data_IF_844238332907
#
_entry.id   IF_844238332907
#
_cell.length_a   1.000
_cell.length_b   1.000
_cell.length_c   1.000
_cell.angle_alpha   90.00
_cell.angle_beta   90.00
_cell.angle_gamma   90.00
#
_symmetry.space_group_name_H-M   'P 1'
#
loop_
_entity.id
_entity.type
_entity.pdbx_description
1 polymer ?
#
# COMPACT_ATOMS: atom_id res chain seq x y z
N UNK A 1 42.68 19.95 63.62
CA UNK A 1 41.78 20.10 65.13
C UNK A 1 39.86 19.81 64.75
N UNK A 2 39.49 19.09 65.52
CA UNK A 2 38.35 18.59 66.13
C UNK A 2 37.13 18.56 64.67
N UNK A 3 36.87 17.33 64.34
CA UNK A 3 35.32 17.11 64.63
C UNK A 3 34.53 17.93 65.24
N UNK A 4 33.08 18.03 64.91
CA UNK A 4 31.38 17.47 65.30
C UNK A 4 30.55 18.51 64.55
N UNK A 5 29.83 17.77 64.03
CA UNK A 5 28.74 16.74 64.93
C UNK A 5 28.20 15.64 64.26
N UNK A 6 27.32 14.46 64.14
CA UNK A 6 27.36 13.95 65.92
C UNK A 6 26.27 12.72 65.36
N UNK A 7 26.45 11.76 65.85
CA UNK A 7 25.82 10.45 66.04
C UNK A 7 24.55 10.39 66.21
N UNK A 8 23.21 8.99 66.52
CA UNK A 8 23.52 7.33 65.83
C UNK A 8 21.98 7.19 65.55
N UNK A 9 22.20 5.71 65.62
CA UNK A 9 21.78 4.64 65.74
C UNK A 9 20.05 4.25 65.00
N UNK A 10 19.27 3.10 64.73
CA UNK A 10 19.85 1.68 64.51
C UNK A 10 18.88 0.68 64.02
N UNK A 11 18.95 -0.05 63.10
CA UNK A 11 18.27 -1.38 62.90
C UNK A 11 16.79 -1.55 63.04
N UNK A 12 16.59 -2.22 61.64
CA UNK A 12 15.70 -3.09 61.37
C UNK A 12 15.60 -3.82 59.97
N UNK A 13 16.23 -5.33 60.36
CA UNK A 13 16.14 -6.14 58.99
C UNK A 13 14.73 -7.13 58.90
N UNK A 14 13.76 -7.11 57.84
CA UNK A 14 14.24 -8.93 57.73
C UNK A 14 13.24 -8.92 56.40
N UNK A 15 13.20 -10.15 55.74
CA UNK A 15 12.96 -10.37 54.37
C UNK A 15 11.96 -11.02 54.14
N UNK A 16 10.77 -10.89 53.25
CA UNK A 16 10.05 -11.91 52.69
C UNK A 16 10.57 -11.88 50.92
N UNK A 17 10.42 -12.66 49.60
CA UNK A 17 11.10 -14.09 50.07
C UNK A 17 11.19 -14.45 48.40
N UNK A 18 12.04 -15.09 48.38
CA UNK A 18 12.00 -16.26 47.29
C UNK A 18 12.05 -15.98 45.85
N UNK A 19 13.56 -14.91 45.80
CA UNK A 19 13.81 -15.64 44.35
C UNK A 19 13.90 -16.88 43.90
N UNK A 20 12.71 -17.33 42.63
CA UNK A 20 12.98 -18.90 42.29
C UNK A 20 13.83 -18.84 40.77
N UNK A 21 14.86 -19.59 41.44
CA UNK A 21 15.81 -20.27 40.81
C UNK A 21 15.10 -20.80 39.49
N UNK A 22 15.65 -20.02 38.23
CA UNK A 22 15.22 -21.09 36.99
C UNK A 22 16.37 -21.67 36.48
N UNK A 23 16.77 -22.55 37.18
CA UNK A 23 17.83 -23.72 36.10
C UNK A 23 17.04 -24.26 34.98
N UNK A 24 17.99 -24.07 33.89
CA UNK A 24 18.09 -24.29 33.31
C UNK A 24 17.00 -25.35 31.82
N UNK A 25 17.16 -25.09 30.74
CA UNK A 25 16.21 -26.17 29.85
C UNK A 25 14.89 -25.69 29.51
N UNK A 26 15.31 -25.45 28.12
CA UNK A 26 13.99 -25.31 27.08
C UNK A 26 14.30 -24.72 25.72
N UNK A 27 14.94 -25.50 24.74
CA UNK A 27 15.14 -25.22 23.27
C UNK A 27 13.64 -24.84 23.04
N UNK A 28 13.45 -23.78 22.31
CA UNK A 28 12.07 -23.14 21.64
C UNK A 28 12.38 -23.78 20.16
N UNK A 29 11.54 -25.36 20.82
CA UNK A 29 10.61 -25.93 19.40
C UNK A 29 9.90 -25.26 19.09
N UNK A 30 10.00 -24.57 17.47
CA UNK A 30 9.53 -24.18 16.76
C UNK A 30 7.97 -25.33 16.74
N UNK A 31 6.69 -24.56 16.97
CA UNK A 31 5.22 -25.76 16.83
C UNK A 31 5.74 -25.69 15.34
N UNK A 32 5.42 -26.98 14.69
CA UNK A 32 4.51 -26.83 13.40
C UNK A 32 3.22 -27.13 12.83
N UNK A 33 3.11 -26.20 12.48
CA UNK A 33 1.56 -26.30 12.10
C UNK A 33 0.60 -25.40 12.84
N UNK A 34 0.55 -23.79 12.30
CA UNK A 34 -0.64 -22.79 12.76
C UNK A 34 -1.74 -23.42 11.79
N UNK A 35 -2.23 -24.54 12.27
CA UNK A 35 -3.53 -24.66 12.14
C UNK A 35 -3.70 -23.17 11.25
N UNK A 36 -4.51 -22.91 10.30
CA UNK A 36 -5.60 -22.04 9.50
C UNK A 36 -6.62 -22.25 10.59
N UNK A 37 -6.96 -21.33 11.42
CA UNK A 37 -7.92 -21.12 11.64
C UNK A 37 -8.76 -20.83 10.38
N UNK A 38 -10.07 -21.98 9.79
CA UNK A 38 -10.54 -21.34 8.86
C UNK A 38 -11.48 -20.06 9.38
N UNK A 39 -11.28 -18.45 8.68
CA UNK A 39 -12.03 -17.33 8.84
C UNK A 39 -13.27 -18.76 8.36
N UNK A 40 -14.30 -18.60 9.54
CA UNK A 40 -15.53 -19.17 9.30
C UNK A 40 -15.84 -18.05 8.14
N UNK A 41 -16.71 -18.56 7.08
CA UNK A 41 -17.32 -17.52 6.17
C UNK A 41 -18.55 -17.79 6.19
N UNK A 42 -19.22 -18.05 7.12
CA UNK A 42 -20.38 -17.50 7.52
C UNK A 42 -21.01 -16.41 6.67
N UNK A 43 -21.71 -16.81 5.57
CA UNK A 43 -22.35 -15.77 4.58
C UNK A 43 -22.87 -15.41 5.07
N UNK A 44 -22.70 -14.00 5.94
CA UNK A 44 -23.11 -13.19 6.09
C UNK A 44 -23.21 -12.20 5.07
N UNK A 45 -24.31 -12.37 3.96
CA UNK A 45 -24.49 -11.84 2.53
C UNK A 45 -25.34 -10.81 3.32
N UNK A 46 -25.13 -9.46 3.76
CA UNK A 46 -25.34 -8.19 4.35
C UNK A 46 -24.96 -6.50 4.00
N UNK A 47 -23.71 -6.95 3.82
CA UNK A 47 -22.58 -5.54 3.53
C UNK A 47 -22.39 -5.46 2.25
N UNK A 48 -22.15 -6.26 1.55
CA UNK A 48 -21.99 -6.25 0.02
C UNK A 48 -22.72 -5.63 -0.98
N UNK A 49 -24.12 -5.49 -0.22
CA UNK A 49 -25.07 -5.37 -1.34
C UNK A 49 -25.47 -3.59 -1.13
N UNK A 50 -25.25 -3.04 -0.85
CA UNK A 50 -25.42 -1.34 -1.39
C UNK A 50 -24.32 -0.62 -2.20
N UNK A 51 -23.86 -1.20 -2.67
CA UNK A 51 -22.65 -1.22 -4.07
C UNK A 51 -23.30 -1.12 -5.11
N UNK A 52 -24.55 -1.79 -5.20
CA UNK A 52 -25.32 -1.96 -7.03
C UNK A 52 -25.72 -0.56 -7.33
N UNK A 53 -25.63 0.20 -8.46
CA UNK A 53 -26.25 1.19 -9.25
C UNK A 53 -27.64 0.88 -9.26
N UNK A 54 -27.79 -0.22 -9.50
CA UNK A 54 -29.72 -0.45 -9.54
C UNK A 54 -30.22 -0.23 -8.31
N UNK A 55 -29.67 -1.03 -7.39
CA UNK A 55 -30.44 -0.04 -5.48
C UNK A 55 -30.25 0.60 -5.73
N UNK A 56 -29.61 1.75 -5.92
CA UNK A 56 -29.04 3.03 -5.62
C UNK A 56 -30.74 3.58 -6.27
N UNK A 57 -30.76 3.49 -7.23
CA UNK A 57 -31.58 3.97 -8.54
C UNK A 57 -32.58 3.68 -8.04
N UNK A 58 -33.28 2.63 -7.54
CA UNK A 58 -34.36 2.19 -6.81
C UNK A 58 -34.86 3.15 -5.81
N UNK A 59 -33.46 3.32 -4.68
CA UNK A 59 -33.55 3.86 -3.21
C UNK A 59 -33.68 5.55 -3.86
N UNK A 60 -33.49 6.04 -4.90
CA UNK A 60 -33.56 7.26 -5.79
C UNK A 60 -34.97 7.51 -5.91
N UNK A 61 -35.71 6.70 -7.13
CA UNK A 61 -36.92 6.78 -7.41
C UNK A 61 -37.83 7.10 -6.33
N UNK A 62 -37.97 6.37 -5.07
CA UNK A 62 -38.64 6.11 -4.21
C UNK A 62 -38.56 7.46 -3.00
N UNK A 63 -37.45 8.00 -3.36
CA UNK A 63 -37.51 9.64 -2.91
C UNK A 63 -37.96 10.62 -3.30
N UNK A 64 -37.90 10.52 -4.80
CA UNK A 64 -38.22 11.24 -5.81
C UNK A 64 -39.86 10.92 -5.67
N UNK A 65 -40.68 9.95 -5.44
CA UNK A 65 -42.26 9.39 -5.48
C UNK A 65 -42.02 9.93 -3.44
N UNK A 66 -41.59 10.46 -3.26
CA UNK A 66 -41.88 11.74 -2.11
C UNK A 66 -41.95 10.70 -0.95
N UNK A 67 -41.79 9.61 -0.87
CA UNK A 67 -41.40 8.73 0.33
C UNK A 67 -40.69 9.42 1.12
N UNK A 68 -40.56 9.16 2.83
CA UNK A 68 -39.13 9.64 4.02
C UNK A 68 -38.18 8.93 3.67
N UNK A 69 -36.99 9.11 4.12
CA UNK A 69 -35.92 8.63 4.04
C UNK A 69 -35.91 7.54 5.17
N UNK A 70 -36.40 7.38 6.25
CA UNK A 70 -36.74 6.55 7.41
C UNK A 70 -37.45 5.39 6.77
N UNK A 71 -38.13 5.56 5.96
CA UNK A 71 -38.92 4.18 5.49
C UNK A 71 -38.57 3.90 4.43
N UNK A 72 -38.17 4.37 3.53
CA UNK A 72 -36.74 3.81 2.27
C UNK A 72 -35.80 2.93 3.17
N UNK A 73 -35.09 3.63 3.58
CA UNK A 73 -34.23 2.85 4.65
C UNK A 73 -34.63 1.80 5.55
N UNK A 74 -35.75 1.83 6.18
CA UNK A 74 -36.50 0.19 6.40
C UNK A 74 -37.09 -0.59 5.77
N UNK A 75 -37.54 -0.21 4.49
CA UNK A 75 -37.84 -1.24 3.53
C UNK A 75 -36.46 -2.05 2.96
N UNK A 76 -35.39 -1.02 2.37
CA UNK A 76 -34.60 -1.39 2.34
C UNK A 76 -32.59 -2.47 2.85
N UNK A 77 -33.28 -2.36 4.47
CA UNK A 77 -32.68 -2.49 5.47
C UNK A 77 -31.10 -1.67 5.67
N UNK A 78 -31.45 -0.57 5.10
CA UNK A 78 -30.20 -0.26 4.73
C UNK A 78 -29.90 1.03 6.38
N UNK A 79 -28.80 1.65 7.11
CA UNK A 79 -28.17 2.53 7.81
C UNK A 79 -29.45 3.77 7.01
N UNK A 80 -30.35 4.42 7.62
CA UNK A 80 -30.33 5.79 7.44
C UNK A 80 -29.18 7.01 6.53
N UNK A 81 -27.95 6.94 7.66
CA UNK A 81 -26.92 7.68 7.62
C UNK A 81 -26.46 7.26 5.66
N UNK A 82 -26.97 6.34 5.38
CA UNK A 82 -26.26 6.01 4.10
C UNK A 82 -27.27 6.62 2.65
N UNK A 83 -28.56 6.14 2.76
CA UNK A 83 -29.39 6.50 2.13
C UNK A 83 -29.43 8.37 2.10
N UNK A 84 -29.29 9.26 3.26
CA UNK A 84 -29.18 10.15 3.41
C UNK A 84 -27.93 10.76 2.87
N UNK A 85 -26.83 9.94 2.85
CA UNK A 85 -25.77 10.20 2.04
C UNK A 85 -25.93 10.37 0.18
N UNK A 86 -26.38 8.87 0.13
CA UNK A 86 -26.95 9.19 -1.18
C UNK A 86 -27.75 10.13 -1.97
N UNK A 87 -29.03 10.71 -1.24
CA UNK A 87 -29.95 11.48 -1.69
C UNK A 87 -29.30 13.05 -1.88
N UNK A 88 -28.19 13.43 -0.65
CA UNK A 88 -27.03 14.26 -0.77
C UNK A 88 -26.46 14.36 -2.06
N UNK A 89 -25.59 13.25 -2.12
CA UNK A 89 -24.87 13.55 -3.35
C UNK A 89 -25.70 13.35 -5.31
N UNK A 90 -26.69 12.79 -4.62
CA UNK A 90 -27.76 12.56 -5.67
C UNK A 90 -28.28 13.96 -6.28
N UNK A 91 -28.65 14.88 -4.99
CA UNK A 91 -28.82 16.29 -5.38
C UNK A 91 -28.15 17.24 -5.83
N UNK A 92 -26.92 16.97 -5.60
CA UNK A 92 -25.52 17.63 -5.98
C UNK A 92 -24.79 17.16 -7.38
N UNK A 93 -25.09 15.99 -7.61
CA UNK A 93 -24.31 15.10 -8.85
C UNK A 93 -25.09 14.94 -10.16
N UNK A 94 -26.50 14.29 -9.77
CA UNK A 94 -27.16 13.99 -10.84
C UNK A 94 -27.39 12.67 -11.17
N UNK A 95 -26.50 11.97 -10.64
CA UNK A 95 -25.59 10.68 -10.71
C UNK A 95 -26.20 9.71 -9.49
N UNK A 96 -26.71 8.67 -10.07
CA UNK A 96 -26.63 7.41 -8.91
C UNK A 96 -25.97 6.80 -8.75
N UNK A 97 -24.65 6.37 -9.81
CA UNK A 97 -23.46 5.60 -9.64
C UNK A 97 -22.59 6.44 -8.99
N UNK A 98 -21.76 5.62 -8.53
CA UNK A 98 -20.25 5.89 -7.57
C UNK A 98 -19.76 6.20 -8.50
N UNK A 99 -18.64 7.61 -8.51
CA UNK A 99 -17.80 8.46 -8.98
C UNK A 99 -16.26 7.41 -8.95
N UNK A 100 -15.87 7.41 -10.12
CA UNK A 100 -14.61 6.96 -9.66
C UNK A 100 -13.56 7.90 -9.33
N UNK A 101 -12.56 7.71 -8.58
CA UNK A 101 -11.82 8.43 -7.90
C UNK A 101 -10.83 8.95 -8.69
N UNK A 102 -10.41 10.22 -8.91
CA UNK A 102 -9.17 10.25 -10.02
C UNK A 102 -7.97 9.58 -9.37
N UNK A 103 -7.79 9.09 -8.26
CA UNK A 103 -6.66 8.26 -7.15
C UNK A 103 -5.49 9.59 -6.98
N UNK A 104 -4.63 8.91 -7.09
CA UNK A 104 -3.52 9.89 -6.26
C UNK A 104 -2.45 10.44 -7.11
N UNK A 105 -2.77 12.22 -7.26
CA UNK A 105 -1.97 12.41 -8.39
C UNK A 105 -0.07 11.96 -8.56
N UNK A 106 -0.21 12.33 -10.23
CA UNK A 106 1.61 11.56 -10.07
C UNK A 106 3.01 12.67 -9.54
N UNK A 107 3.94 12.18 -8.95
CA UNK A 107 4.89 12.62 -8.57
C UNK A 107 5.65 13.38 -9.86
N UNK A 108 4.73 12.39 -11.18
CA UNK A 108 6.23 13.06 -12.37
C UNK A 108 5.05 13.46 -13.21
N UNK A 109 5.35 14.13 -14.25
CA UNK A 109 4.66 15.02 -15.34
C UNK A 109 4.96 14.08 -16.62
N UNK A 110 4.18 14.51 -17.24
CA UNK A 110 4.39 13.46 -18.74
C UNK A 110 5.60 13.91 -19.74
N UNK A 111 6.41 15.40 -19.67
CA UNK A 111 7.44 15.93 -19.86
C UNK A 111 8.81 15.05 -19.24
N UNK A 112 8.97 15.06 -18.34
CA UNK A 112 9.27 13.98 -17.11
C UNK A 112 9.56 12.98 -17.39
N UNK A 113 8.52 12.45 -17.81
CA UNK A 113 8.35 10.13 -17.97
C UNK A 113 8.79 10.38 -19.62
N UNK A 114 8.84 11.22 -20.38
CA UNK A 114 9.25 11.19 -21.65
C UNK A 114 10.96 11.54 -21.95
N UNK A 115 11.52 11.87 -21.24
CA UNK A 115 12.62 12.49 -20.80
C UNK A 115 13.37 11.18 -20.36
N UNK A 116 12.76 10.97 -19.60
CA UNK A 116 13.10 8.95 -18.70
C UNK A 116 12.94 8.36 -19.71
N UNK A 117 12.03 8.04 -20.64
CA UNK A 117 12.04 6.76 -21.77
C UNK A 117 13.17 7.38 -22.78
N UNK A 118 13.35 8.28 -23.34
CA UNK A 118 14.48 9.07 -24.18
C UNK A 118 15.88 8.65 -23.64
N UNK A 119 15.85 8.61 -22.47
CA UNK A 119 17.45 8.93 -21.79
C UNK A 119 17.91 7.19 -22.12
N UNK A 120 17.08 6.63 -21.66
CA UNK A 120 17.12 5.51 -22.16
C UNK A 120 16.76 4.29 -23.67
N UNK A 121 15.81 4.70 -24.58
CA UNK A 121 15.99 4.53 -25.41
C UNK A 121 17.83 5.29 -25.95
N UNK A 122 18.17 6.16 -26.10
CA UNK A 122 19.48 6.68 -26.50
C UNK A 122 20.40 5.77 -26.03
N UNK A 123 20.60 5.27 -24.52
CA UNK A 123 21.68 4.22 -23.90
C UNK A 123 21.07 2.99 -23.53
N UNK A 124 20.98 2.23 -24.39
CA UNK A 124 20.06 0.99 -23.68
C UNK A 124 21.16 0.18 -22.85
N UNK A 125 22.02 0.37 -22.25
CA UNK A 125 22.83 -0.25 -21.08
C UNK A 125 22.59 0.53 -19.73
N UNK A 126 21.78 2.05 -19.54
CA UNK A 126 21.93 2.63 -18.62
C UNK A 126 20.86 1.71 -18.18
N UNK A 127 21.06 1.75 -16.57
CA UNK A 127 20.30 1.03 -15.50
C UNK A 127 19.55 2.36 -15.20
N UNK A 128 17.93 1.92 -14.28
CA UNK A 128 16.90 2.72 -13.33
C UNK A 128 17.34 3.62 -12.67
N UNK A 129 18.70 3.24 -11.86
CA UNK A 129 19.73 4.38 -10.98
C UNK A 129 20.12 5.51 -11.74
N UNK A 130 20.97 5.03 -12.73
CA UNK A 130 21.87 5.91 -13.82
C UNK A 130 20.93 7.08 -14.66
N UNK A 131 19.69 6.45 -14.83
CA UNK A 131 19.02 7.30 -15.58
C UNK A 131 18.22 8.04 -14.18
N UNK A 132 18.26 7.52 -13.08
CA UNK A 132 17.60 8.71 -11.84
C UNK A 132 18.79 10.15 -11.61
N UNK A 133 19.79 9.80 -11.60
CA UNK A 133 21.02 10.39 -11.39
C UNK A 133 21.00 11.13 -12.48
N UNK A 134 20.85 10.87 -13.90
CA UNK A 134 20.91 12.02 -14.37
C UNK A 134 19.80 12.61 -14.81
N UNK A 135 18.60 11.77 -14.24
CA UNK A 135 17.36 12.99 -14.08
C UNK A 135 17.54 14.39 -13.20
N UNK A 136 18.12 13.99 -11.95
CA UNK A 136 18.60 14.62 -10.76
C UNK A 136 19.38 15.68 -11.47
N UNK A 137 20.36 15.48 -12.22
CA UNK A 137 21.71 16.76 -12.56
C UNK A 137 20.83 17.27 -13.79
N UNK A 138 19.74 16.74 -14.36
CA UNK A 138 18.97 17.78 -15.26
C UNK A 138 17.96 18.53 -15.43
N UNK A 139 17.57 17.75 -14.23
CA UNK A 139 15.86 18.38 -13.28
C UNK A 139 15.46 19.25 -12.07
N UNK A 140 17.15 18.46 -11.36
CA UNK A 140 17.18 19.20 -9.52
C UNK A 140 16.22 18.54 -8.64
N UNK A 141 15.53 18.00 -9.50
CA UNK A 141 14.49 17.19 -8.72
C UNK A 141 15.02 15.03 -8.27
N UNK A 142 15.19 14.73 -7.01
CA UNK A 142 15.17 13.62 -6.94
C UNK A 142 14.38 12.85 -7.00
N UNK A 143 14.57 11.71 -8.18
CA UNK A 143 13.13 10.47 -8.29
C UNK A 143 14.03 9.09 -7.93
N UNK A 144 13.08 7.99 -7.35
CA UNK A 144 13.99 6.80 -6.78
C UNK A 144 13.57 6.13 -7.58
N UNK A 145 14.63 5.21 -7.61
CA UNK A 145 14.98 4.34 -8.59
C UNK A 145 13.57 3.02 -9.13
N UNK A 146 12.93 3.39 -8.19
CA UNK A 146 11.33 2.24 -8.15
C UNK A 146 10.48 3.17 -9.31
N UNK A 147 10.69 4.60 -8.94
CA UNK A 147 9.62 5.65 -9.58
C UNK A 147 9.99 5.38 -10.98
N UNK A 148 11.59 5.86 -11.24
CA UNK A 148 12.36 5.71 -12.28
C UNK A 148 11.51 4.38 -13.76
N UNK A 149 11.62 3.03 -12.88
CA UNK A 149 11.64 1.61 -13.43
C UNK A 149 10.27 1.59 -13.66
N UNK A 150 9.32 2.24 -12.53
CA UNK A 150 7.60 2.43 -13.30
C UNK A 150 7.87 3.59 -14.93
N UNK A 151 8.06 4.08 -14.80
CA UNK A 151 8.14 4.73 -16.00
C UNK A 151 9.14 4.34 -17.28
N UNK A 152 10.03 3.87 -16.86
CA UNK A 152 10.77 2.47 -18.24
C UNK A 152 9.22 1.76 -18.72
N UNK A 153 9.10 0.93 -17.62
CA UNK A 153 7.77 -0.28 -17.88
C UNK A 153 6.88 0.99 -18.84
N UNK A 154 5.99 1.93 -18.27
CA UNK A 154 5.28 2.48 -18.56
C UNK A 154 5.22 3.13 -20.27
N UNK A 155 6.78 3.08 -20.73
CA UNK A 155 7.03 3.34 -21.69
C UNK A 155 7.62 1.97 -22.66
N UNK A 156 7.02 0.75 -22.17
CA UNK A 156 7.45 -0.57 -23.17
C UNK A 156 8.84 -0.77 -22.69
N UNK A 157 9.55 -0.32 -21.90
CA UNK A 157 11.06 -0.41 -21.56
C UNK A 157 11.01 -1.60 -20.48
N UNK A 158 11.44 -3.06 -20.67
CA UNK A 158 11.75 -4.02 -19.87
C UNK A 158 13.12 -4.45 -19.45
N UNK A 159 12.98 -5.35 -18.11
CA UNK A 159 14.71 -5.61 -18.48
C UNK A 159 15.35 -6.47 -19.54
N UNK A 160 15.83 -6.34 -20.37
CA UNK A 160 16.62 -7.62 -21.56
C UNK A 160 17.09 -8.87 -21.01
N UNK A 161 16.78 -10.30 -20.94
CA UNK A 161 17.52 -11.28 -21.57
C UNK A 161 18.58 -10.52 -22.13
N UNK A 162 20.00 -10.69 -21.90
CA UNK A 162 20.65 -10.72 -23.23
C UNK A 162 20.47 -12.32 -24.43
N UNK A 163 19.95 -11.75 -25.34
CA UNK A 163 20.56 -12.65 -26.50
C UNK A 163 21.96 -13.98 -26.27
N UNK A 164 21.55 -14.90 -26.45
CA UNK A 164 22.43 -15.79 -26.22
C UNK A 164 22.45 -16.17 -28.06
N UNK A 165 23.67 -14.71 -28.57
CA UNK A 165 24.18 -15.76 -29.49
C UNK A 165 25.48 -16.70 -29.71
N UNK A 166 25.59 -18.16 -30.21
CA UNK A 166 26.86 -18.15 -30.43
C UNK A 166 28.11 -17.31 -30.62
N UNK A 167 28.85 -17.60 -30.07
CA UNK A 167 30.28 -16.54 -30.30
C UNK A 167 30.76 -16.84 -32.04
N UNK A 168 30.38 -15.72 -32.74
CA UNK A 168 31.04 -16.00 -33.94
C UNK A 168 32.67 -15.95 -34.15
N UNK A 169 33.16 -17.31 -34.96
CA UNK A 169 34.19 -17.92 -35.00
C UNK A 169 35.05 -16.52 -35.59
N UNK A 170 36.46 -16.71 -35.45
CA UNK A 170 37.32 -15.88 -35.88
C UNK A 170 37.31 -15.31 -37.22
N UNK A 171 37.13 -16.45 -38.07
CA UNK A 171 37.16 -16.68 -39.90
C UNK A 171 35.41 -16.05 -40.25
N UNK A 172 34.23 -16.02 -39.30
CA UNK A 172 33.35 -15.89 -39.63
C UNK A 172 33.39 -14.50 -39.41
N UNK A 173 34.20 -13.61 -38.55
CA UNK A 173 34.43 -11.54 -38.53
C UNK A 173 35.30 -11.13 -39.33
N UNK A 174 35.94 -12.41 -40.13
CA UNK A 174 37.12 -11.80 -41.07
C UNK A 174 36.21 -11.40 -42.50
N UNK A 175 35.45 -12.35 -42.72
CA UNK A 175 34.36 -12.44 -43.73
C UNK A 175 33.79 -11.63 -43.66
N UNK A 176 33.20 -10.90 -42.90
CA UNK A 176 32.45 -9.54 -43.15
C UNK A 176 32.58 -8.18 -42.86
N UNK A 177 34.41 -8.35 -42.70
CA UNK A 177 34.55 -6.68 -43.18
C UNK A 177 35.49 -6.78 -44.69
#
# INVERSE_FOLDING_TARGET
MLSRLNAPSEVSILPTGLGNHYTSSSRHLIPPGRRRFPYNHSVSSSSDCYGDDFMRGRIIGKIEEGREITDVAREFDIAHSVVSRLWKSFKTTGMCSRRHGEGRVRSTTPAEDRYIVLSAKRNRRTTAQQVANQFLDASGKQMSRKTVARRLRGGGLYARRPVVCVPLTRQHHTARL
#
